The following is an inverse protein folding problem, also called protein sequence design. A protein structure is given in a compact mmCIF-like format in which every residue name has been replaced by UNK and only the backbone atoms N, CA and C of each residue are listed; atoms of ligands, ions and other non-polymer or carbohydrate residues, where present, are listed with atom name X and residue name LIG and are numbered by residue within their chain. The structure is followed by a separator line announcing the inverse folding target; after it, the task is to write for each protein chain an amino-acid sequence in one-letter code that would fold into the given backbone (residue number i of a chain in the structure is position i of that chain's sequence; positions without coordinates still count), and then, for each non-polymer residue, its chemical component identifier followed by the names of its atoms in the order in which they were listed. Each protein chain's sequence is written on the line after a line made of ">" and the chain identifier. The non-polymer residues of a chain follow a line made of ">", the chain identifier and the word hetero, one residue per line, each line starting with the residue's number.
data_IF_841098116100
#
_entry.id   IF_841098116100
#
_cell.length_a   1.000
_cell.length_b   1.000
_cell.length_c   1.000
_cell.angle_alpha   90.00
_cell.angle_beta   90.00
_cell.angle_gamma   90.00
#
_symmetry.space_group_name_H-M   'P 1'
#
loop_
_entity.id
_entity.type
_entity.pdbx_description
1 polymer ?
#
# COMPACT_ATOMS: atom_id res chain seq x y z
N UNK A 1 3.04 -59.23 -8.04
CA UNK A 1 1.37 -57.86 -7.43
C UNK A 1 2.53 -56.34 -6.87
N UNK A 2 2.28 -55.67 -7.63
CA UNK A 2 2.84 -54.19 -7.53
C UNK A 2 1.62 -53.10 -7.24
N UNK A 3 1.24 -53.23 -6.16
CA UNK A 3 0.68 -52.25 -5.88
C UNK A 3 0.84 -50.72 -6.60
N UNK A 4 -0.05 -50.13 -6.97
CA UNK A 4 0.17 -48.79 -7.71
C UNK A 4 -0.62 -47.90 -6.65
N UNK A 5 0.22 -47.06 -6.19
CA UNK A 5 -0.26 -46.23 -4.99
C UNK A 5 -0.29 -44.88 -5.76
N UNK A 6 -2.10 -44.59 -5.69
CA UNK A 6 -2.67 -43.85 -6.38
C UNK A 6 -1.68 -42.52 -5.59
N UNK A 7 -1.10 -41.27 -6.23
CA UNK A 7 -0.48 -40.00 -5.55
C UNK A 7 -2.02 -39.15 -5.96
N UNK A 8 -2.76 -38.94 -4.65
CA UNK A 8 -3.87 -38.18 -4.73
C UNK A 8 -3.60 -36.67 -5.04
N UNK A 9 -3.56 -36.10 -5.87
CA UNK A 9 -3.19 -34.66 -6.49
C UNK A 9 -4.20 -34.16 -5.73
N UNK A 10 -3.66 -33.92 -4.68
CA UNK A 10 -4.59 -32.71 -3.61
C UNK A 10 -4.36 -31.47 -4.48
N UNK A 11 -5.04 -30.78 -4.85
CA UNK A 11 -4.72 -28.93 -5.17
C UNK A 11 -3.72 -27.94 -4.44
N UNK A 12 -3.00 -27.67 -4.24
CA UNK A 12 -2.75 -26.80 -2.85
C UNK A 12 -3.79 -25.97 -2.81
N UNK A 13 -3.40 -26.13 -1.28
CA UNK A 13 -4.91 -25.20 -0.76
C UNK A 13 -4.72 -24.07 -1.04
N UNK A 14 -5.63 -22.81 -1.74
CA UNK A 14 -6.35 -22.09 -1.94
C UNK A 14 -5.42 -20.89 -1.15
N UNK A 15 -4.44 -20.36 -1.66
CA UNK A 15 -3.55 -19.46 -0.05
C UNK A 15 -5.24 -18.04 -0.27
N UNK A 16 -5.43 -18.13 1.03
CA UNK A 16 -6.49 -17.15 1.55
C UNK A 16 -6.39 -15.87 1.62
N UNK A 17 -7.15 -14.88 0.44
CA UNK A 17 -6.21 -13.57 0.41
C UNK A 17 -6.52 -12.57 1.63
N UNK A 18 -5.34 -12.08 1.73
CA UNK A 18 -5.38 -11.00 2.76
C UNK A 18 -6.47 -9.92 2.56
N UNK A 19 -7.00 -9.52 1.53
CA UNK A 19 -7.84 -8.35 1.32
C UNK A 19 -8.62 -9.04 0.43
N UNK A 20 -10.27 -8.87 0.33
CA UNK A 20 -10.94 -9.36 -0.19
C UNK A 20 -12.15 -7.98 -0.58
N UNK A 21 -12.56 -7.37 -1.43
CA UNK A 21 -13.42 -6.62 -1.99
C UNK A 21 -14.43 -7.36 -2.56
N UNK A 22 -15.61 -7.55 -2.39
CA UNK A 22 -16.76 -7.83 -3.48
C UNK A 22 -18.12 -6.62 -3.07
N UNK A 23 -18.03 -6.05 -4.71
CA UNK A 23 -19.27 -5.39 -5.47
C UNK A 23 -19.43 -3.95 -4.13
N UNK A 24 -17.93 -3.76 -3.83
CA UNK A 24 -17.84 -2.33 -3.34
C UNK A 24 -18.13 -1.20 -3.68
N UNK A 25 -19.49 -0.45 -3.26
CA UNK A 25 -19.68 0.84 -3.39
C UNK A 25 -19.34 1.67 -2.09
N UNK A 26 -19.45 3.01 -2.73
CA UNK A 26 -19.22 4.18 -1.67
C UNK A 26 -19.38 5.35 -2.65
N UNK A 27 -19.98 6.21 -1.34
CA UNK A 27 -20.73 7.50 -1.91
C UNK A 27 -20.12 9.08 -0.94
N UNK A 28 -19.55 9.79 -1.32
CA UNK A 28 -19.51 11.15 -0.73
C UNK A 28 -21.28 12.16 -0.20
N UNK A 29 -20.86 13.09 0.40
CA UNK A 29 -21.83 14.02 0.39
C UNK A 29 -23.50 12.89 1.17
N UNK A 30 -24.60 14.14 1.15
CA UNK A 30 -26.17 13.33 1.30
C UNK A 30 -27.01 14.13 0.72
N UNK A 31 -28.09 13.60 0.20
CA UNK A 31 -29.30 14.04 -0.43
C UNK A 31 -29.36 14.18 -1.88
N UNK A 32 -29.25 15.63 -2.11
CA UNK A 32 -28.90 16.12 -3.70
C UNK A 32 -27.42 16.32 -4.12
N UNK A 33 -26.93 16.20 -3.20
CA UNK A 33 -24.79 16.29 -3.22
C UNK A 33 -24.32 15.03 -3.02
N UNK A 34 -25.25 13.96 -2.99
CA UNK A 34 -24.62 12.48 -3.08
C UNK A 34 -23.61 12.24 -3.78
N UNK A 35 -22.52 11.99 -3.97
CA UNK A 35 -21.77 11.40 -5.51
C UNK A 35 -21.01 10.25 -5.15
N UNK A 36 -21.67 8.71 -5.91
CA UNK A 36 -20.09 8.18 -5.75
C UNK A 36 -19.45 8.05 -6.39
N UNK A 37 -18.28 7.38 -5.67
CA UNK A 37 -16.67 7.56 -5.56
C UNK A 37 -16.34 6.24 -6.05
N UNK A 38 -17.01 5.06 -5.73
CA UNK A 38 -16.83 3.59 -5.75
C UNK A 38 -18.09 2.84 -6.57
N UNK A 39 -17.42 2.09 -7.42
CA UNK A 39 -19.15 1.46 -7.98
C UNK A 39 -18.60 -0.05 -8.58
N UNK A 40 -19.26 -0.66 -7.43
CA UNK A 40 -18.84 -2.64 -7.54
C UNK A 40 -17.44 -2.61 -7.86
N UNK A 41 -16.47 -2.39 -7.03
CA UNK A 41 -15.25 -3.22 -7.04
C UNK A 41 -15.53 -4.22 -6.18
N UNK A 42 -14.71 -5.07 -6.94
CA UNK A 42 -13.93 -6.14 -6.69
C UNK A 42 -12.42 -6.16 -7.08
N UNK A 43 -11.62 -6.48 -5.61
CA UNK A 43 -10.48 -7.12 -5.78
C UNK A 43 -9.88 -8.33 -4.86
N UNK A 44 -9.31 -8.64 -4.90
CA UNK A 44 -8.32 -9.75 -4.10
C UNK A 44 -6.68 -9.18 -4.23
N UNK A 45 -6.25 -9.36 -2.51
CA UNK A 45 -4.73 -9.46 -2.75
C UNK A 45 -4.11 -10.52 -1.66
N UNK A 46 -3.43 -11.39 -2.26
CA UNK A 46 -3.28 -12.48 -1.41
C UNK A 46 -1.91 -11.75 -0.49
N UNK A 47 -1.30 -12.76 0.77
CA UNK A 47 -0.12 -12.11 1.59
C UNK A 47 1.57 -12.71 0.93
N UNK A 48 1.92 -11.46 0.71
CA UNK A 48 3.30 -10.93 0.10
C UNK A 48 3.01 -10.58 -1.05
N UNK A 49 1.50 -10.09 -1.87
CA UNK A 49 1.73 -9.66 -3.29
C UNK A 49 1.66 -8.50 -3.05
N UNK A 50 2.48 -7.85 -4.45
CA UNK A 50 2.28 -5.96 -4.59
C UNK A 50 1.40 -5.61 -5.55
N UNK A 51 0.61 -5.02 -4.93
CA UNK A 51 -0.45 -4.95 -5.72
C UNK A 51 -0.33 -3.16 -6.18
N UNK A 52 -0.36 -2.61 -7.69
CA UNK A 52 -0.03 -1.28 -7.78
C UNK A 52 -1.90 -0.98 -8.21
N UNK A 53 -2.06 0.88 -7.97
CA UNK A 53 -3.44 1.01 -8.11
C UNK A 53 -2.91 2.40 -9.18
N UNK A 54 -3.10 2.14 -10.24
CA UNK A 54 -2.88 3.42 -11.54
C UNK A 54 -4.31 3.83 -11.42
N UNK A 55 -4.52 5.27 -12.02
CA UNK A 55 -5.36 5.59 -12.85
C UNK A 55 -5.12 7.51 -12.37
N UNK A 56 -6.25 8.18 -12.94
CA UNK A 56 -6.46 9.74 -13.01
C UNK A 56 -6.82 10.24 -12.13
N UNK A 57 -6.50 11.51 -11.39
CA UNK A 57 -6.88 11.84 -10.16
C UNK A 57 -8.18 11.69 -9.86
N UNK A 58 -8.43 11.64 -8.58
CA UNK A 58 -9.94 11.44 -8.36
C UNK A 58 -10.89 10.47 -8.90
N UNK A 59 -10.29 9.59 -9.12
CA UNK A 59 -11.22 8.26 -9.63
C UNK A 59 -11.53 7.51 -8.50
N UNK A 60 -11.20 7.42 -7.68
CA UNK A 60 -11.59 6.92 -6.28
C UNK A 60 -10.25 6.06 -5.50
N UNK A 61 -9.07 6.05 -5.86
CA UNK A 61 -8.06 5.79 -5.45
C UNK A 61 -7.51 5.32 -3.66
N UNK A 62 -7.63 6.85 -3.16
CA UNK A 62 -7.32 6.99 -1.63
C UNK A 62 -8.58 6.67 -0.92
N UNK A 63 -9.73 7.05 -1.86
CA UNK A 63 -10.81 6.37 -1.08
C UNK A 63 -11.03 4.93 -0.70
N UNK A 64 -10.60 3.91 -1.44
CA UNK A 64 -10.36 2.72 -1.59
C UNK A 64 -9.16 2.17 -0.66
N UNK A 65 -8.08 2.97 -0.74
CA UNK A 65 -7.28 2.52 0.20
C UNK A 65 -7.83 2.91 1.79
N UNK A 66 -8.31 3.94 1.81
CA UNK A 66 -8.74 4.29 3.18
C UNK A 66 -10.21 3.35 4.16
N UNK A 67 -10.89 2.64 3.15
CA UNK A 67 -11.66 1.75 3.28
C UNK A 67 -11.00 0.70 4.01
N UNK A 68 -10.06 0.02 2.86
CA UNK A 68 -9.22 -1.05 3.32
C UNK A 68 -8.49 -1.30 4.21
N UNK A 69 -8.06 0.26 4.47
CA UNK A 69 -7.21 0.29 6.14
C UNK A 69 -7.90 0.68 7.19
N UNK A 70 -9.56 0.39 7.02
CA UNK A 70 -10.27 0.54 8.08
C UNK A 70 -10.26 1.89 8.64
N UNK A 71 -9.95 2.73 7.83
CA UNK A 71 -10.13 4.62 8.59
C UNK A 71 -11.90 5.07 8.05
N UNK A 72 -12.55 4.68 6.96
CA UNK A 72 -13.55 5.27 6.64
C UNK A 72 -14.74 3.55 6.89
N UNK A 73 -16.18 3.84 7.07
CA UNK A 73 -17.39 2.85 6.77
C UNK A 73 -17.30 2.21 6.01
N UNK A 74 -17.48 0.86 5.61
CA UNK A 74 -18.16 0.31 4.37
C UNK A 74 -19.99 0.84 4.27
N UNK A 75 -19.74 1.39 3.41
CA UNK A 75 -21.28 1.43 2.69
C UNK A 75 -22.54 0.43 2.57
N UNK A 76 -21.82 0.25 1.34
CA UNK A 76 -22.42 -1.11 0.51
C UNK A 76 -21.54 -1.96 0.30
N UNK A 77 -21.47 -2.90 -0.13
CA UNK A 77 -20.31 -4.17 -0.21
C UNK A 77 -20.00 -5.04 0.50
N UNK A 78 -18.95 -5.75 0.56
CA UNK A 78 -17.72 -6.51 1.20
C UNK A 78 -16.93 -6.15 1.21
N UNK A 79 -16.00 -5.84 2.54
CA UNK A 79 -14.28 -5.24 2.68
C UNK A 79 -13.62 -6.44 3.80
N UNK A 80 -13.80 -7.58 3.20
CA UNK A 80 -12.41 -8.23 4.31
C UNK A 80 -11.51 -8.23 4.00
N UNK A 81 -10.73 -8.04 5.36
CA UNK A 81 -9.13 -7.51 5.76
C UNK A 81 -8.87 -8.76 6.80
N UNK A 82 -7.81 -9.55 6.21
CA UNK A 82 -7.33 -10.92 7.48
C UNK A 82 -8.59 -11.47 7.65
N UNK A 83 -9.65 -11.87 6.97
CA UNK A 83 -10.89 -12.55 7.60
C UNK A 83 -12.25 -11.98 8.35
N UNK A 84 -11.76 -10.80 8.37
CA UNK A 84 -12.48 -9.76 9.44
C UNK A 84 -13.56 -9.05 8.13
N UNK A 85 -14.33 -9.23 8.90
CA UNK A 85 -15.36 -8.07 7.96
C UNK A 85 -15.82 -6.53 8.41
N UNK A 86 -15.07 -5.36 7.45
CA UNK A 86 -15.69 -4.02 8.12
C UNK A 86 -16.79 -4.03 7.92
N UNK A 87 -18.26 -4.43 6.90
CA UNK A 87 -19.29 -3.80 7.13
C UNK A 87 -19.59 -4.39 7.97
N UNK A 88 -20.36 -3.14 9.03
CA UNK A 88 -21.16 -3.77 9.99
C UNK A 88 -20.22 -3.51 11.23
N UNK A 89 -18.69 -3.86 11.08
CA UNK A 89 -18.01 -3.82 12.24
C UNK A 89 -17.78 -2.67 13.02
N UNK A 90 -17.29 -3.27 14.32
CA UNK A 90 -17.52 -2.50 15.10
C UNK A 90 -16.37 -1.02 14.93
N UNK A 91 -16.30 -0.64 16.18
CA UNK A 91 -14.91 0.45 16.46
C UNK A 91 -13.73 0.14 17.03
N UNK A 92 -13.89 -1.18 17.83
CA UNK A 92 -13.02 -1.71 18.48
C UNK A 92 -12.71 -2.94 17.55
N UNK A 93 -13.28 -3.37 16.82
CA UNK A 93 -12.56 -4.53 15.72
C UNK A 93 -11.84 -3.64 14.52
N UNK A 94 -12.17 -2.58 13.92
CA UNK A 94 -11.65 -1.76 13.40
C UNK A 94 -10.06 -1.57 13.61
N UNK A 95 -10.42 -0.35 15.32
CA UNK A 95 -9.17 -0.39 15.97
C UNK A 95 -7.68 -1.14 16.14
N UNK A 96 -8.26 -2.57 16.28
CA UNK A 96 -7.60 -3.94 16.69
C UNK A 96 -6.91 -3.91 14.93
N UNK A 97 -7.95 -4.09 14.11
CA UNK A 97 -7.32 -4.32 12.56
C UNK A 97 -6.27 -3.81 12.24
N UNK A 98 -6.40 -2.64 12.53
CA UNK A 98 -5.41 -1.20 12.15
C UNK A 98 -4.11 -1.27 12.34
N UNK A 99 -3.89 -2.25 13.51
CA UNK A 99 -2.71 -2.40 14.72
C UNK A 99 -1.75 -3.52 13.43
N UNK A 100 -2.51 -4.21 12.55
CA UNK A 100 -1.83 -4.92 11.67
C UNK A 100 -1.55 -4.66 9.98
N UNK A 101 -2.08 -3.14 10.17
CA UNK A 101 -1.69 -2.13 8.65
C UNK A 101 -1.18 -0.72 8.98
N UNK A 102 -0.02 -1.24 7.92
CA UNK A 102 1.26 0.23 7.71
C UNK A 102 0.28 1.09 6.82
N UNK A 103 0.38 2.19 7.49
CA UNK A 103 -0.15 3.42 6.29
C UNK A 103 0.46 4.60 5.61
N UNK A 104 1.13 4.51 4.71
CA UNK A 104 1.41 5.59 3.90
C UNK A 104 1.15 6.89 3.86
N UNK A 105 0.63 8.04 3.88
CA UNK A 105 -0.10 8.99 3.23
C UNK A 105 0.87 10.00 2.42
N UNK A 106 0.15 10.36 1.60
CA UNK A 106 0.54 11.15 0.65
C UNK A 106 1.02 13.06 1.20
N UNK A 107 0.43 13.19 2.55
CA UNK A 107 0.34 14.42 3.28
C UNK A 107 1.48 13.58 4.56
N UNK A 108 2.11 12.62 4.66
CA UNK A 108 3.31 12.54 5.60
C UNK A 108 2.16 12.33 6.70
N UNK A 109 1.36 13.05 7.59
CA UNK A 109 0.73 12.90 8.66
C UNK A 109 1.55 12.75 10.24
N UNK A 110 2.92 13.51 10.00
CA UNK A 110 3.89 13.44 11.23
C UNK A 110 3.05 14.52 12.26
N UNK A 111 3.84 13.86 13.40
CA UNK A 111 2.89 14.41 14.69
C UNK A 111 3.94 15.92 14.82
N UNK A 112 3.81 17.09 14.55
CA UNK A 112 4.85 18.23 14.27
C UNK A 112 5.39 18.51 16.00
N UNK A 113 4.78 17.93 17.47
CA UNK A 113 5.65 18.24 18.76
C UNK A 113 6.48 17.00 18.63
N UNK A 114 6.46 15.76 17.85
CA UNK A 114 7.83 15.02 18.15
C UNK A 114 8.94 14.89 16.77
N UNK A 115 9.75 14.16 17.31
CA UNK A 115 11.03 14.51 16.78
C UNK A 115 10.68 13.08 15.43
N UNK A 116 11.62 12.80 14.68
CA UNK A 116 11.73 11.51 13.83
C UNK A 116 11.50 10.56 14.56
N UNK A 117 12.63 10.71 15.10
CA UNK A 117 12.98 9.05 16.22
C UNK A 117 11.59 8.59 16.42
N UNK A 118 10.95 9.95 17.27
CA UNK A 118 9.45 10.01 18.38
C UNK A 118 8.36 9.24 17.44
N UNK A 119 8.33 10.03 16.12
CA UNK A 119 7.39 9.55 15.37
C UNK A 119 7.18 8.72 14.14
N UNK A 120 8.35 7.95 14.36
CA UNK A 120 8.71 6.49 14.10
C UNK A 120 8.59 5.52 15.41
N UNK A 121 8.61 5.90 16.35
CA UNK A 121 8.54 4.93 17.47
C UNK A 121 6.71 4.72 17.87
N UNK A 122 6.20 5.68 17.57
CA UNK A 122 4.66 5.31 17.51
C UNK A 122 4.24 4.58 16.95
N UNK A 123 5.25 3.85 15.55
CA UNK A 123 4.96 2.14 15.04
C UNK A 123 5.12 1.52 15.40
N UNK A 124 6.06 1.15 16.38
CA UNK A 124 6.93 0.26 17.42
C UNK A 124 5.82 0.03 18.40
N UNK A 125 5.39 1.04 18.81
CA UNK A 125 4.25 1.18 20.04
C UNK A 125 3.71 0.07 19.71
N UNK A 126 2.80 0.21 18.88
CA UNK A 126 2.18 -1.04 18.58
C UNK A 126 2.28 -2.56 18.66
N UNK A 127 3.87 -2.58 18.93
CA UNK A 127 4.07 -4.23 19.13
C UNK A 127 3.93 -4.19 20.81
N UNK A 128 3.16 -5.49 21.25
CA UNK A 128 2.80 -5.48 22.49
C UNK A 128 4.12 -6.24 23.85
N UNK A 129 4.74 -6.90 22.64
CA UNK A 129 5.76 -7.65 23.57
C UNK A 129 7.50 -6.75 23.44
N UNK A 130 7.26 -5.84 22.70
CA UNK A 130 8.20 -4.99 22.99
C UNK A 130 8.39 -3.94 24.04
N UNK A 131 9.48 -4.15 24.49
CA UNK A 131 9.67 -3.22 25.86
C UNK A 131 10.20 -1.70 25.34
N UNK A 132 10.40 -0.30 25.97
CA UNK A 132 10.31 0.98 25.26
C UNK A 132 11.70 1.04 24.81
N UNK A 133 12.65 0.33 25.46
CA UNK A 133 14.38 0.46 24.98
C UNK A 133 14.36 0.03 23.15
N UNK A 134 13.57 -1.38 22.82
CA UNK A 134 13.93 -2.05 22.23
C UNK A 134 12.67 -1.31 20.82
N UNK A 135 11.96 -0.88 21.37
CA UNK A 135 10.83 -0.04 20.65
C UNK A 135 11.73 0.98 20.08
N UNK A 136 12.18 1.70 20.67
CA UNK A 136 13.17 3.15 20.54
C UNK A 136 14.38 2.36 19.67
N UNK A 137 15.07 1.29 19.60
CA UNK A 137 15.77 1.08 18.57
C UNK A 137 15.53 0.51 17.36
N UNK A 138 14.17 -0.31 17.42
CA UNK A 138 13.66 -0.27 16.20
C UNK A 138 13.53 0.76 15.79
N UNK A 139 13.03 2.03 16.07
CA UNK A 139 12.74 3.16 15.21
C UNK A 139 13.97 3.71 14.57
N UNK A 140 15.40 3.78 15.45
CA UNK A 140 16.28 4.12 15.22
C UNK A 140 16.94 3.45 13.67
N UNK A 141 16.37 2.23 13.95
CA UNK A 141 16.95 1.04 12.78
C UNK A 141 15.75 1.02 11.20
N UNK A 142 14.86 1.30 11.52
CA UNK A 142 14.61 2.23 10.65
C UNK A 142 14.58 3.52 9.87
N UNK A 143 14.92 3.86 11.09
CA UNK A 143 15.14 5.43 10.21
C UNK A 143 16.80 5.56 9.43
N UNK A 144 17.50 4.40 10.13
CA UNK A 144 19.21 4.25 9.35
C UNK A 144 18.42 4.00 7.93
N UNK A 145 17.82 2.87 8.06
CA UNK A 145 17.16 1.97 6.55
C UNK A 145 16.49 2.92 5.88
N UNK A 146 16.16 4.07 5.76
CA UNK A 146 15.37 5.13 5.41
C UNK A 146 16.96 5.91 4.91
N UNK A 147 18.25 5.83 5.30
CA UNK A 147 18.98 7.41 5.16
C UNK A 147 18.73 8.09 6.46
N UNK A 148 18.19 8.09 7.47
CA UNK A 148 17.99 9.39 8.22
C UNK A 148 18.52 9.20 9.42
N UNK A 149 19.93 9.10 9.75
CA UNK A 149 20.34 8.38 10.86
C UNK A 149 21.05 9.79 11.68
N UNK A 150 21.27 10.90 11.11
CA UNK A 150 21.55 11.77 11.61
C UNK A 150 20.50 12.94 11.92
N UNK A 151 19.48 12.45 11.14
CA UNK A 151 17.94 13.08 11.74
C UNK A 151 17.22 12.77 12.67
N UNK A 152 17.91 11.66 13.74
CA UNK A 152 16.67 11.02 14.24
C UNK A 152 15.70 12.46 15.52
N UNK A 153 16.83 13.72 15.96
CA UNK A 153 16.17 14.37 16.62
C UNK A 153 15.40 15.67 16.01
N UNK A 154 15.73 15.49 14.80
CA UNK A 154 14.66 16.97 13.86
C UNK A 154 13.48 16.90 14.28
N UNK A 155 12.46 17.76 14.32
CA UNK A 155 11.44 17.86 14.32
C UNK A 155 10.46 17.78 12.65
N UNK A 156 9.37 17.77 12.25
CA UNK A 156 9.02 17.66 11.11
C UNK A 156 9.11 19.34 10.01
N UNK A 157 9.21 20.35 10.82
CA UNK A 157 9.50 21.71 9.98
C UNK A 157 10.96 21.98 9.95
N UNK A 158 12.01 21.21 10.25
CA UNK A 158 13.09 20.99 10.05
C UNK A 158 13.55 20.08 9.63
N UNK A 159 12.80 19.14 9.04
CA UNK A 159 12.70 18.18 7.35
C UNK A 159 12.34 18.60 6.25
N UNK A 160 13.17 18.18 4.93
CA UNK A 160 12.75 18.58 3.54
C UNK A 160 11.44 18.06 3.74
N UNK A 161 10.52 17.65 2.43
CA UNK A 161 9.33 17.27 1.97
C UNK A 161 9.82 15.36 1.84
N UNK A 162 11.04 15.19 1.07
CA UNK A 162 11.81 13.76 1.01
C UNK A 162 12.05 13.09 2.30
N UNK A 163 12.73 14.12 3.18
CA UNK A 163 12.88 13.58 4.03
C UNK A 163 11.96 13.41 5.57
N UNK A 164 10.44 14.31 5.44
CA UNK A 164 9.07 13.62 6.33
C UNK A 164 8.81 12.61 5.46
N UNK A 165 8.70 12.41 4.01
CA UNK A 165 8.36 11.00 3.32
C UNK A 165 9.24 9.71 4.29
N UNK A 166 10.08 9.87 4.04
CA UNK A 166 10.78 8.80 4.35
C UNK A 166 10.89 8.66 5.83
N UNK A 167 10.73 9.73 6.67
CA UNK A 167 10.27 9.30 8.55
C UNK A 167 8.60 8.78 8.45
N UNK A 168 8.09 9.22 7.22
CA UNK A 168 6.40 8.11 7.68
C UNK A 168 6.43 6.82 7.29
N UNK A 169 7.09 6.77 6.35
CA UNK A 169 7.39 5.14 5.83
C UNK A 169 8.10 4.47 6.99
N UNK A 170 9.26 5.14 7.19
CA UNK A 170 9.96 4.40 8.66
C UNK A 170 8.74 4.10 9.83
N UNK A 171 7.72 4.95 9.89
CA UNK A 171 7.08 4.96 11.14
C UNK A 171 5.78 3.56 10.26
N UNK A 172 5.48 3.38 9.43
CA UNK A 172 4.20 2.64 8.81
C UNK A 172 5.30 0.84 8.78
N UNK A 173 6.70 1.06 8.83
CA UNK A 173 7.34 -0.07 8.49
C UNK A 173 7.72 -0.37 10.04
N UNK A 174 7.69 0.01 11.35
CA UNK A 174 8.31 0.05 12.28
C UNK A 174 6.86 -1.19 12.90
N UNK A 175 5.78 -0.69 12.70
CA UNK A 175 4.53 -1.51 13.19
C UNK A 175 4.74 -2.91 12.60
N UNK A 176 5.60 -3.09 11.88
CA UNK A 176 5.99 -4.60 11.53
C UNK A 176 4.62 -4.92 10.34
N UNK A 177 3.84 -4.18 9.76
CA UNK A 177 2.46 -4.89 8.96
C UNK A 177 2.33 -5.78 8.46
N UNK A 178 1.39 -6.54 8.43
CA UNK A 178 1.28 -7.61 7.61
C UNK A 178 0.29 -6.97 6.35
N UNK A 179 -0.58 -5.78 6.22
CA UNK A 179 -0.50 -5.20 5.18
C UNK A 179 -0.40 -3.86 5.00
N UNK A 180 0.60 -3.52 3.48
CA UNK A 180 1.35 -1.80 3.92
C UNK A 180 0.32 -1.14 2.77
N UNK A 181 -0.18 0.02 3.15
CA UNK A 181 -1.18 0.19 2.33
C UNK A 181 -0.62 1.34 2.30
N UNK A 182 -0.27 1.96 0.84
CA UNK A 182 0.91 3.32 0.29
C UNK A 182 0.04 4.30 -0.55
N UNK A 183 -0.73 5.74 0.20
CA UNK A 183 -1.01 6.44 -1.47
C UNK A 183 0.16 7.30 -1.44
N UNK A 184 0.99 7.51 -2.97
CA UNK A 184 2.10 7.88 -3.53
C UNK A 184 3.33 8.30 -2.87
N UNK A 185 3.77 7.22 -2.70
CA UNK A 185 4.50 7.33 -1.10
C UNK A 185 6.30 7.52 -2.04
N UNK A 186 6.14 8.14 -3.47
CA UNK A 186 7.55 8.50 -3.65
C UNK A 186 7.27 9.76 -4.23
N UNK A 187 6.09 10.50 -4.21
CA UNK A 187 5.96 11.56 -4.81
C UNK A 187 6.52 12.89 -4.29
N UNK A 188 7.40 13.02 -3.45
CA UNK A 188 8.01 13.62 -2.82
C UNK A 188 9.82 13.52 -2.41
N UNK A 189 10.22 12.51 -3.21
CA UNK A 189 11.22 12.05 -3.47
C UNK A 189 11.84 12.16 -5.18
N UNK A 190 13.24 12.26 -4.57
CA UNK A 190 13.91 11.89 -6.00
C UNK A 190 14.15 10.47 -6.63
N UNK A 191 14.55 10.30 -7.62
CA UNK A 191 14.48 8.93 -8.32
C UNK A 191 14.75 7.97 -7.73
N UNK A 192 16.18 8.00 -7.72
CA UNK A 192 17.49 7.66 -6.68
C UNK A 192 16.36 7.14 -5.28
N UNK A 193 16.45 8.11 -4.42
CA UNK A 193 16.03 7.33 -3.22
C UNK A 193 14.24 7.31 -3.08
N UNK A 194 13.66 7.49 -3.96
CA UNK A 194 12.46 6.83 -4.35
C UNK A 194 12.43 5.39 -4.94
N UNK A 195 13.40 5.42 -5.44
CA UNK A 195 14.09 3.54 -6.02
C UNK A 195 14.26 2.77 -5.21
N UNK A 196 15.02 3.49 -3.79
CA UNK A 196 15.72 2.98 -2.66
C UNK A 196 14.63 2.21 -1.24
N UNK A 197 13.19 3.21 -1.77
CA UNK A 197 12.20 3.30 -1.27
C UNK A 197 11.66 2.40 -1.40
N UNK A 198 10.94 2.20 -2.53
CA UNK A 198 10.55 0.86 -3.42
C UNK A 198 10.94 -0.67 -3.02
N UNK A 199 12.21 -0.68 -3.61
CA UNK A 199 13.21 -1.68 -3.22
C UNK A 199 13.01 -2.29 -1.81
N UNK A 200 12.79 -1.52 -0.75
CA UNK A 200 12.81 -1.82 0.62
C UNK A 200 11.53 -2.60 0.57
N UNK A 201 10.54 -1.97 0.23
CA UNK A 201 8.75 -2.33 0.19
C UNK A 201 9.10 -3.72 0.11
N UNK A 202 9.50 -4.10 -1.20
CA UNK A 202 9.59 -5.23 -2.23
C UNK A 202 10.03 -6.36 -1.42
N UNK A 203 11.54 -5.97 -0.61
CA UNK A 203 11.80 -6.88 0.68
C UNK A 203 10.90 -7.36 1.68
N UNK A 204 10.14 -6.45 2.18
CA UNK A 204 9.56 -6.25 2.84
C UNK A 204 8.62 -7.34 2.84
N UNK A 205 7.32 -7.21 1.78
CA UNK A 205 6.80 -7.71 0.91
C UNK A 205 7.19 -9.54 0.66
N UNK A 206 8.45 -9.83 0.44
CA UNK A 206 8.78 -11.23 -0.42
C UNK A 206 9.37 -11.57 1.41
N UNK A 207 10.35 -11.10 2.02
CA UNK A 207 10.82 -11.78 3.46
C UNK A 207 9.75 -11.99 4.42
N UNK A 208 8.94 -10.63 4.82
CA UNK A 208 7.76 -10.80 5.74
C UNK A 208 6.66 -11.08 4.99
N UNK A 209 6.39 -12.13 4.09
CA UNK A 209 4.74 -12.30 3.80
C UNK A 209 3.89 -11.08 3.87
N UNK A 210 4.41 -9.61 3.83
CA UNK A 210 3.25 -7.97 4.10
C UNK A 210 3.03 -8.43 2.70
N UNK A 211 1.42 -8.08 2.56
CA UNK A 211 1.01 -7.30 1.44
C UNK A 211 1.23 -6.12 0.79
N UNK A 212 0.90 -5.53 -0.52
CA UNK A 212 0.92 -4.07 -0.17
C UNK A 212 0.54 -3.51 -1.63
N UNK A 213 -0.31 -2.78 -0.87
CA UNK A 213 -1.55 -2.09 -2.24
C UNK A 213 -1.28 -0.85 -2.10
N UNK A 214 -0.58 -0.52 -3.32
CA UNK A 214 0.28 0.76 -3.30
C UNK A 214 -0.05 1.96 -4.54
N UNK A 215 -0.87 3.05 -4.61
CA UNK A 215 -1.15 3.68 -5.15
C UNK A 215 -0.23 4.74 -5.98
N UNK A 216 0.04 4.93 -7.19
CA UNK A 216 1.24 5.57 -7.76
C UNK A 216 1.25 5.86 -9.36
N UNK A 217 1.78 6.99 -9.62
CA UNK A 217 1.58 7.79 -11.28
C UNK A 217 3.29 7.16 -11.63
N UNK A 218 4.32 6.69 -10.71
CA UNK A 218 5.14 6.54 -11.81
C UNK A 218 5.44 5.17 -12.12
N UNK A 219 5.76 5.54 -13.40
CA UNK A 219 6.12 4.59 -14.28
C UNK A 219 7.12 4.32 -13.71
N UNK A 220 8.21 4.48 -13.37
CA UNK A 220 9.72 3.81 -12.96
C UNK A 220 9.39 2.66 -12.19
N UNK A 221 8.62 2.84 -11.42
CA UNK A 221 8.57 1.66 -10.20
C UNK A 221 7.07 0.59 -10.74
N UNK A 222 6.99 0.56 -11.88
CA UNK A 222 5.84 -0.91 -11.87
C UNK A 222 6.48 -2.16 -11.68
N UNK A 223 7.73 -2.05 -12.17
CA UNK A 223 8.59 -3.45 -12.50
C UNK A 223 8.47 -4.06 -10.58
N UNK A 224 7.95 -3.70 -9.87
CA UNK A 224 8.13 -3.97 -8.45
C UNK A 224 6.61 -4.56 -8.48
N UNK A 225 5.88 -3.99 -9.02
CA UNK A 225 4.60 -5.06 -8.84
C UNK A 225 4.66 -6.61 -9.24
N UNK A 226 3.49 -7.80 -8.82
CA UNK A 226 3.23 -8.73 -9.02
C UNK A 226 1.81 -8.51 -9.81
N UNK A 227 1.18 -7.45 -9.38
CA UNK A 227 0.08 -7.25 -10.16
C UNK A 227 -0.31 -5.22 -10.53
N UNK A 228 -0.75 -4.88 -11.60
CA UNK A 228 -1.01 -3.43 -11.72
C UNK A 228 -2.29 -3.76 -12.22
N UNK A 229 -3.04 -2.98 -11.22
CA UNK A 229 -4.82 -3.09 -11.15
C UNK A 229 -4.98 -1.02 -11.76
N UNK A 230 -5.44 -0.79 -13.02
CA UNK A 230 -6.21 0.82 -13.36
C UNK A 230 -7.61 0.76 -12.57
N UNK A 231 -7.40 1.88 -12.31
CA UNK A 231 -9.11 2.44 -11.75
C UNK A 231 -9.26 3.63 -12.75
N UNK A 232 -10.72 3.68 -12.98
CA UNK A 232 -11.31 4.76 -13.63
C UNK A 232 -12.66 4.89 -13.42
N UNK A 233 -13.09 6.04 -13.26
CA UNK A 233 -14.82 6.28 -12.80
C UNK A 233 -15.21 5.55 -11.30
N UNK A 234 -14.11 5.46 -10.69
CA UNK A 234 -14.76 4.07 -9.66
C UNK A 234 -14.47 3.19 -9.22
N UNK A 235 -14.55 2.47 -11.15
CA UNK A 235 -14.53 0.62 -11.20
C UNK A 235 -12.81 0.85 -11.69
N UNK A 236 -12.91 -0.96 -10.96
CA UNK A 236 -11.63 -1.46 -11.51
C UNK A 236 -11.52 -1.86 -12.71
N UNK A 237 -10.75 -1.38 -13.86
CA UNK A 237 -10.59 -2.33 -15.34
C UNK A 237 -9.79 -3.29 -15.05
N UNK A 238 -10.39 -4.06 -14.65
CA UNK A 238 -9.17 -5.44 -15.08
C UNK A 238 -9.25 -5.68 -16.43
N UNK A 239 -7.56 -5.86 -16.43
CA UNK A 239 -7.24 -6.08 -17.92
C UNK A 239 -6.57 -7.82 -17.21
N UNK A 240 -7.45 -8.77 -17.46
CA UNK A 240 -7.39 -10.23 -17.40
C UNK A 240 -6.08 -10.86 -16.53
N UNK A 241 -5.97 -11.35 -15.96
CA UNK A 241 -4.59 -12.47 -15.11
C UNK A 241 -4.00 -12.71 -16.59
N UNK A 242 -2.76 -12.53 -16.89
CA UNK A 242 -1.56 -12.71 -17.73
C UNK A 242 -1.50 -11.98 -18.67
N UNK A 243 -1.21 -10.66 -18.89
CA UNK A 243 -0.06 -9.69 -19.80
C UNK A 243 0.81 -9.48 -18.66
N UNK A 244 1.97 -9.92 -18.59
CA UNK A 244 3.33 -8.83 -18.48
C UNK A 244 3.07 -7.45 -19.28
N UNK A 245 2.60 -6.86 -18.58
CA UNK A 245 3.14 -5.08 -19.56
C UNK A 245 4.46 -5.15 -20.28
N UNK A 246 4.98 -5.75 -20.04
CA UNK A 246 6.32 -5.77 -20.85
C UNK A 246 6.92 -6.71 -21.66
N UNK A 247 6.28 -7.02 -23.01
CA UNK A 247 6.34 -7.26 -24.29
C UNK A 247 7.67 -6.03 -24.64
N UNK A 248 9.11 -7.13 -24.75
CA UNK A 248 9.76 -5.78 -25.81
C UNK A 248 9.71 -5.41 -27.03
N UNK A 249 9.33 -3.78 -26.92
CA UNK A 249 9.13 -3.52 -28.34
C UNK A 249 8.43 -2.06 -28.14
N UNK A 250 9.66 -1.07 -29.03
CA UNK A 250 9.75 0.01 -29.46
C UNK A 250 8.49 1.20 -28.47
N UNK A 251 9.47 2.44 -28.54
CA UNK A 251 9.07 3.67 -27.55
C UNK A 251 8.21 4.13 -29.57
N UNK A 252 6.99 4.86 -29.63
CA UNK A 252 6.93 5.26 -30.97
C UNK A 252 7.59 6.84 -31.28
N UNK A 253 8.41 6.11 -32.17
CA UNK A 253 9.17 6.99 -33.20
C UNK A 253 8.43 8.27 -33.51
N UNK A 254 9.29 9.38 -32.18
CA UNK A 254 8.73 10.59 -32.83
C UNK A 254 9.40 11.80 -34.00
N UNK A 255 8.64 11.03 -35.17
CA UNK A 255 8.68 11.53 -36.67
C UNK A 255 9.57 12.73 -36.65
N UNK A 256 10.47 13.24 -37.20
CA UNK A 256 11.02 14.49 -37.45
C UNK A 256 10.67 14.75 -38.49
N UNK A 257 9.59 15.17 -38.91
CA UNK A 257 9.43 15.98 -40.16
C UNK A 257 10.35 17.31 -40.42
N UNK A 258 11.10 16.29 -41.79
CA UNK A 258 12.09 17.27 -42.35
C UNK A 258 11.62 18.38 -43.40
N UNK A 259 11.78 19.67 -42.59
CA UNK A 259 11.89 20.84 -43.54
C UNK A 259 12.51 20.82 -44.83
N UNK A 260 11.92 21.30 -45.78
CA UNK A 260 12.15 21.58 -47.27
C UNK A 260 11.10 21.88 -47.65
N UNK A 261 10.62 23.12 -48.41
CA UNK A 261 10.28 23.27 -49.25
C UNK A 261 10.06 25.19 -49.17
#
# INVERSE_FOLDING_TARGET
>A
MFSTLLATNVPPAAVEPCVQLRQLNHWYGSGSNRRQVLQGVDLSINPGEVVLLTGPSGCGKTTLLTLVGALRQVMEGSVRVFGVELQGSTRGQRQQLRRSIGMIFQGHNLLRCLSAEQNVQMGADLLPDLGYRARRDLARQWLRAVGLEDHLGKLPHDLSGGQKQRVAIARALAAEPRLLLADEPTAALDSRTGREVVDLLKGLARNQNCAVLMVTHDPRILDIADRVVRMEDGQLMDRGQGERLWGAGRLPDTGREAAEG
#
